data_IF_116104929095
#
_entry.id   IF_116104929095
#
_cell.length_a   1.000
_cell.length_b   1.000
_cell.length_c   1.000
_cell.angle_alpha   90.00
_cell.angle_beta   90.00
_cell.angle_gamma   90.00
#
_symmetry.space_group_name_H-M   'P 1'
#
loop_
_entity.id
_entity.type
_entity.pdbx_description
1 polymer ?
#
# COMPACT_ATOMS: atom_id res chain seq x y z
N UNK A 1 -51.52 31.53 -17.91
CA UNK A 1 -49.99 31.12 -18.06
C UNK A 1 -49.36 30.95 -16.62
N UNK A 2 -49.11 29.80 -16.58
CA UNK A 2 -48.44 29.02 -15.73
C UNK A 2 -47.18 28.19 -15.46
N UNK A 3 -45.75 28.54 -15.45
CA UNK A 3 -44.68 28.21 -15.01
C UNK A 3 -43.90 26.91 -15.65
N UNK A 4 -43.29 27.24 -17.08
CA UNK A 4 -42.57 25.91 -17.77
C UNK A 4 -41.00 26.07 -16.63
N UNK A 5 -41.29 26.95 -16.05
CA UNK A 5 -40.09 27.12 -14.31
C UNK A 5 -39.19 25.67 -13.77
N UNK A 6 -40.54 25.65 -12.93
CA UNK A 6 -40.70 24.13 -12.08
C UNK A 6 -40.62 23.21 -12.06
N UNK A 7 -40.84 22.72 -13.88
CA UNK A 7 -40.45 21.36 -14.09
C UNK A 7 -38.84 20.82 -14.49
N UNK A 8 -38.38 22.15 -15.19
CA UNK A 8 -37.00 21.97 -15.06
C UNK A 8 -36.07 21.49 -14.11
N UNK A 9 -36.26 22.85 -13.12
CA UNK A 9 -36.27 22.70 -11.80
C UNK A 9 -35.81 21.53 -11.05
N UNK A 10 -37.22 20.80 -10.88
CA UNK A 10 -37.27 19.36 -10.80
C UNK A 10 -36.63 18.24 -11.08
N UNK A 11 -36.02 18.38 -12.62
CA UNK A 11 -35.29 17.73 -13.38
C UNK A 11 -33.73 17.61 -12.75
N UNK A 12 -33.25 19.03 -12.47
CA UNK A 12 -31.90 19.19 -12.22
C UNK A 12 -31.58 18.99 -10.77
N UNK A 13 -32.40 19.13 -9.88
CA UNK A 13 -33.01 18.77 -8.53
C UNK A 13 -32.81 17.12 -8.20
N UNK A 14 -33.82 16.24 -9.44
CA UNK A 14 -33.30 14.84 -9.45
C UNK A 14 -32.07 13.81 -9.93
N UNK A 15 -31.47 15.21 -10.77
CA UNK A 15 -30.15 14.23 -11.55
C UNK A 15 -29.15 14.53 -10.81
N UNK A 16 -29.09 15.54 -9.73
CA UNK A 16 -28.07 16.11 -8.59
C UNK A 16 -28.14 15.14 -8.04
N UNK A 17 -29.50 14.44 -7.44
CA UNK A 17 -29.61 13.32 -6.61
C UNK A 17 -29.24 11.82 -7.09
N UNK A 18 -29.48 11.92 -8.21
CA UNK A 18 -29.17 10.46 -8.52
C UNK A 18 -27.83 10.24 -8.94
N UNK A 19 -26.93 11.78 -9.14
CA UNK A 19 -25.25 11.53 -9.18
C UNK A 19 -24.50 11.79 -7.50
N UNK A 20 -24.56 12.02 -7.11
CA UNK A 20 -24.84 11.92 -5.36
C UNK A 20 -24.88 10.44 -5.10
N UNK A 21 -26.15 10.04 -5.17
CA UNK A 21 -26.21 8.73 -4.51
C UNK A 21 -25.33 7.54 -5.36
N UNK A 22 -25.01 7.76 -6.99
CA UNK A 22 -24.24 7.45 -7.62
C UNK A 22 -22.71 7.62 -7.10
N UNK A 23 -22.22 8.48 -6.36
CA UNK A 23 -21.35 8.57 -6.19
C UNK A 23 -20.57 8.26 -4.49
N UNK A 24 -21.64 8.24 -4.08
CA UNK A 24 -21.78 7.76 -2.53
C UNK A 24 -21.61 6.47 -2.82
N UNK A 25 -22.27 5.69 -3.53
CA UNK A 25 -22.00 4.44 -4.05
C UNK A 25 -21.09 3.58 -4.28
N UNK A 26 -20.37 4.59 -5.40
CA UNK A 26 -18.81 4.28 -5.64
C UNK A 26 -17.76 4.73 -4.64
N UNK A 27 -17.93 5.63 -4.02
CA UNK A 27 -17.09 5.53 -2.73
C UNK A 27 -17.25 4.66 -2.01
N UNK A 28 -18.13 4.15 -1.41
CA UNK A 28 -18.45 2.98 -0.61
C UNK A 28 -18.18 1.46 -0.98
N UNK A 29 -18.13 1.48 -2.61
CA UNK A 29 -17.54 0.32 -3.46
C UNK A 29 -16.00 0.28 -3.43
N UNK A 30 -15.53 1.61 -3.61
CA UNK A 30 -14.09 2.04 -3.53
C UNK A 30 -13.63 1.41 -2.02
N UNK A 31 -14.19 2.47 -0.81
CA UNK A 31 -13.90 2.07 0.50
C UNK A 31 -13.91 0.58 0.87
N UNK A 32 -14.73 0.16 0.69
CA UNK A 32 -14.88 -1.59 0.96
C UNK A 32 -14.16 -2.15 0.51
N UNK A 33 -13.54 -1.60 -0.78
CA UNK A 33 -12.62 -2.84 -1.80
C UNK A 33 -11.39 -2.62 -0.71
N UNK A 34 -11.30 -1.19 -0.55
CA UNK A 34 -9.66 -0.84 -0.18
C UNK A 34 -9.30 -1.57 1.45
N UNK A 35 -10.75 -1.50 2.00
CA UNK A 35 -10.87 -2.19 3.64
C UNK A 35 -10.51 -3.54 3.29
N UNK A 36 -11.48 -4.45 2.78
CA UNK A 36 -11.47 -5.71 2.71
C UNK A 36 -10.08 -6.34 2.03
N UNK A 37 -9.73 -5.71 1.18
CA UNK A 37 -8.40 -6.07 0.63
C UNK A 37 -7.34 -6.36 1.51
N UNK A 38 -7.10 -5.18 2.82
CA UNK A 38 -6.51 -4.92 3.57
C UNK A 38 -6.29 -6.39 4.53
N UNK A 39 -7.63 -6.41 5.04
CA UNK A 39 -7.87 -7.73 6.31
C UNK A 39 -7.77 -8.72 5.42
N UNK A 40 -7.91 -9.21 3.65
CA UNK A 40 -7.47 -10.36 3.08
C UNK A 40 -6.06 -10.91 3.22
N UNK A 41 -5.31 -9.60 3.12
CA UNK A 41 -3.68 -9.89 2.85
C UNK A 41 -3.34 -9.99 4.76
N UNK A 42 -3.84 -9.64 5.75
CA UNK A 42 -3.76 -9.38 6.92
C UNK A 42 -3.66 -10.96 7.40
N UNK A 43 -5.01 -11.63 6.75
CA UNK A 43 -5.39 -13.11 7.42
C UNK A 43 -4.45 -13.80 6.39
N UNK A 44 -3.94 -13.72 5.16
CA UNK A 44 -2.76 -14.29 4.89
C UNK A 44 -1.64 -14.17 5.55
N UNK A 45 -1.18 -12.99 5.38
CA UNK A 45 -0.05 -12.43 6.43
C UNK A 45 0.14 -13.69 7.90
N UNK A 46 -0.71 -14.19 8.07
CA UNK A 46 -0.91 -14.80 9.69
C UNK A 46 -0.60 -16.30 9.49
N UNK A 47 -0.85 -16.83 8.15
CA UNK A 47 -0.50 -17.90 7.95
C UNK A 47 0.40 -18.17 6.87
N UNK A 48 1.18 -16.91 6.76
CA UNK A 48 2.64 -17.08 5.90
C UNK A 48 3.41 -18.59 6.28
N UNK A 49 3.49 -19.06 7.23
CA UNK A 49 4.22 -19.82 8.08
C UNK A 49 3.53 -21.67 7.75
N UNK A 50 2.37 -21.57 7.46
CA UNK A 50 1.52 -22.49 7.09
C UNK A 50 1.75 -22.81 5.41
N UNK A 51 2.29 -21.47 4.48
CA UNK A 51 1.55 -21.75 3.15
C UNK A 51 2.52 -21.93 2.26
N UNK A 52 2.45 -22.86 1.58
CA UNK A 52 3.27 -23.00 0.48
C UNK A 52 4.44 -21.99 0.16
N UNK A 53 5.78 -22.59 0.22
CA UNK A 53 6.80 -21.45 -0.13
C UNK A 53 6.57 -20.29 -1.40
N UNK A 54 6.36 -21.37 -2.61
CA UNK A 54 5.67 -20.71 -4.29
C UNK A 54 4.35 -20.03 -4.15
N UNK A 55 3.42 -20.10 -3.11
CA UNK A 55 2.03 -19.52 -2.93
C UNK A 55 2.50 -18.08 -2.32
N UNK A 56 3.55 -18.23 -1.01
CA UNK A 56 3.85 -17.32 -0.25
C UNK A 56 4.64 -16.27 -1.40
N UNK A 57 5.72 -16.55 -2.52
CA UNK A 57 6.28 -15.82 -3.15
C UNK A 57 5.21 -14.98 -4.06
N UNK A 58 4.65 -16.14 -4.56
CA UNK A 58 3.58 -15.09 -5.37
C UNK A 58 2.48 -14.19 -4.30
N UNK A 59 2.04 -14.41 -3.50
CA UNK A 59 1.36 -13.05 -2.80
C UNK A 59 2.49 -12.32 -2.17
N UNK A 60 4.18 -11.91 -1.99
CA UNK A 60 4.82 -10.89 -2.01
C UNK A 60 4.98 -10.16 -3.33
N UNK A 61 4.76 -10.78 -4.33
CA UNK A 61 5.00 -9.79 -5.84
C UNK A 61 3.19 -9.17 -5.78
N UNK A 62 2.47 -9.90 -5.52
CA UNK A 62 0.95 -9.75 -5.71
C UNK A 62 0.70 -8.66 -4.84
N UNK A 63 1.51 -8.40 -3.39
CA UNK A 63 1.22 -7.52 -2.83
C UNK A 63 2.31 -6.42 -3.27
N UNK A 64 3.32 -6.33 -3.51
CA UNK A 64 4.29 -5.84 -4.53
C UNK A 64 3.54 -4.64 -5.18
N UNK A 65 2.66 -5.26 -6.46
CA UNK A 65 2.18 -4.78 -7.25
C UNK A 65 1.18 -4.30 -7.08
N UNK A 66 0.15 -4.55 -6.04
CA UNK A 66 -0.94 -3.77 -5.23
C UNK A 66 -0.36 -2.00 -4.66
N UNK A 67 0.90 -2.39 -3.90
CA UNK A 67 1.03 -0.86 -3.37
C UNK A 67 1.75 -0.12 -4.96
N UNK A 68 2.40 -0.49 -5.94
CA UNK A 68 2.94 0.18 -7.04
C UNK A 68 1.71 0.77 -7.97
N UNK A 69 0.41 0.08 -7.59
CA UNK A 69 -0.25 0.65 -8.28
C UNK A 69 -1.42 1.51 -7.48
N UNK A 70 -0.94 1.85 -6.26
CA UNK A 70 -1.51 2.40 -5.09
C UNK A 70 -2.86 2.12 -4.64
N UNK A 71 -3.35 0.94 -4.87
CA UNK A 71 -4.33 0.44 -4.79
C UNK A 71 -4.48 0.16 -3.41
N UNK A 72 -3.26 -0.01 -2.74
CA UNK A 72 -2.81 0.08 -0.94
C UNK A 72 -1.93 0.77 -0.52
N UNK A 73 -1.56 0.80 0.82
CA UNK A 73 -0.30 1.85 1.00
C UNK A 73 0.43 0.67 1.39
N UNK A 74 1.86 1.13 1.97
CA UNK A 74 2.69 0.22 3.17
C UNK A 74 2.05 0.28 4.60
N UNK A 75 1.22 0.78 4.63
CA UNK A 75 0.31 0.83 6.12
C UNK A 75 -0.95 -0.54 6.36
N UNK A 76 -0.64 -1.52 5.45
CA UNK A 76 -0.47 -3.45 5.40
C UNK A 76 0.11 -3.42 5.68
N UNK A 77 1.71 -3.49 6.02
CA UNK A 77 2.42 -3.78 6.89
C UNK A 77 2.53 -3.34 8.76
N UNK A 78 1.39 -3.00 8.76
CA UNK A 78 1.79 -2.02 10.18
C UNK A 78 1.53 -3.03 11.52
N UNK A 79 0.65 -4.47 11.10
CA UNK A 79 0.43 -5.34 12.13
C UNK A 79 1.23 -6.39 12.09
N UNK A 80 2.76 -6.15 11.50
CA UNK A 80 3.55 -7.06 10.86
C UNK A 80 4.87 -6.11 11.91
N UNK A 81 5.45 -6.81 13.16
CA UNK A 81 6.78 -6.49 14.01
C UNK A 81 7.78 -6.72 13.02
N UNK A 82 8.26 -5.94 12.08
CA UNK A 82 9.03 -6.19 11.16
C UNK A 82 11.22 -6.12 11.83
N UNK A 83 10.61 -5.07 12.90
CA UNK A 83 12.16 -4.81 13.78
C UNK A 83 12.08 -6.21 14.54
N UNK A 84 11.44 -7.21 14.97
CA UNK A 84 11.40 -9.13 15.38
C UNK A 84 11.88 -9.62 14.41
N UNK A 85 12.24 -8.93 13.35
CA UNK A 85 12.59 -9.94 11.67
C UNK A 85 13.27 -11.73 12.28
N UNK A 86 14.00 -11.45 13.56
CA UNK A 86 14.94 -12.42 14.16
C UNK A 86 14.12 -13.62 14.69
N UNK A 87 12.53 -13.20 15.32
CA UNK A 87 11.69 -14.50 15.52
C UNK A 87 11.28 -15.29 14.29
N UNK A 88 11.29 -14.24 12.80
CA UNK A 88 10.56 -15.46 12.10
C UNK A 88 11.12 -16.24 11.60
N UNK A 89 10.19 -17.12 10.83
CA UNK A 89 10.62 -18.35 10.14
C UNK A 89 11.43 -17.83 8.92
N UNK A 90 12.18 -18.67 8.47
CA UNK A 90 12.99 -18.43 7.50
C UNK A 90 11.87 -18.23 6.07
N UNK A 91 10.79 -18.73 6.32
CA UNK A 91 9.71 -18.55 4.98
C UNK A 91 9.23 -17.08 5.19
N UNK A 92 8.95 -16.50 6.23
CA UNK A 92 8.45 -15.72 6.49
C UNK A 92 8.96 -14.15 5.91
N UNK A 93 10.29 -14.90 6.50
CA UNK A 93 11.79 -13.66 6.49
C UNK A 93 11.44 -13.16 4.58
N UNK A 94 11.74 -14.92 4.18
CA UNK A 94 11.67 -14.66 2.86
C UNK A 94 11.06 -13.97 2.16
N UNK A 95 9.38 -14.03 2.65
CA UNK A 95 8.57 -13.57 1.98
C UNK A 95 8.57 -11.65 1.87
N UNK A 96 8.88 -11.59 2.91
CA UNK A 96 9.00 -9.73 3.55
C UNK A 96 9.86 -9.26 2.66
N UNK A 97 11.04 -10.29 2.55
CA UNK A 97 12.44 -9.92 1.35
C UNK A 97 11.58 -9.69 -0.20
N UNK A 98 11.29 -10.85 -0.31
CA UNK A 98 10.98 -11.04 -1.74
C UNK A 98 9.52 -9.38 -1.60
N UNK A 99 8.92 -9.36 -0.75
CA UNK A 99 7.84 -8.26 -1.31
C UNK A 99 8.81 -6.84 -1.60
N UNK A 100 9.63 -6.52 -0.42
CA UNK A 100 10.66 -5.31 -0.81
C UNK A 100 11.39 -5.24 -2.38
N UNK A 101 12.07 -6.61 -2.43
CA UNK A 101 12.48 -6.41 -4.00
C UNK A 101 12.01 -6.31 -4.75
N UNK A 102 10.76 -6.84 -4.63
CA UNK A 102 9.87 -6.83 -6.11
C UNK A 102 9.22 -5.44 -6.62
N UNK A 103 9.25 -4.57 -4.87
CA UNK A 103 8.51 -3.12 -4.67
C UNK A 103 10.24 -2.38 -5.99
N UNK A 104 11.26 -2.79 -5.61
CA UNK A 104 12.12 -2.05 -6.30
C UNK A 104 12.51 -2.64 -7.24
N UNK A 105 11.67 -3.62 -8.10
CA UNK A 105 11.74 -3.79 -9.52
C UNK A 105 10.90 -2.50 -9.87
N UNK A 106 10.11 -2.03 -9.60
CA UNK A 106 9.66 -0.82 -10.02
C UNK A 106 10.35 0.36 -10.55
N UNK A 107 10.10 1.47 -11.05
CA UNK A 107 10.70 2.81 -11.78
C UNK A 107 10.69 3.48 -10.09
N UNK A 108 11.80 4.44 -10.26
CA UNK A 108 12.40 5.35 -8.90
C UNK A 108 11.03 6.32 -8.51
N UNK A 109 10.46 6.71 -9.41
CA UNK A 109 9.12 7.55 -9.07
C UNK A 109 7.77 6.46 -8.42
N UNK A 110 7.79 5.08 -8.52
CA UNK A 110 6.96 4.56 -8.14
C UNK A 110 7.39 3.82 -6.88
N UNK A 111 8.62 3.59 -6.53
CA UNK A 111 9.01 2.94 -5.38
C UNK A 111 8.98 4.90 -4.35
N UNK A 112 9.45 6.13 -4.64
CA UNK A 112 9.46 7.66 -4.06
C UNK A 112 7.75 7.67 -3.87
N UNK A 113 6.85 7.24 -4.53
CA UNK A 113 5.32 7.48 -4.48
C UNK A 113 4.65 6.50 -3.23
N UNK A 114 4.97 5.20 -3.44
CA UNK A 114 4.75 4.08 -2.57
C UNK A 114 5.12 4.36 -0.70
N UNK A 115 6.57 5.15 -0.56
CA UNK A 115 6.99 5.46 0.84
C UNK A 115 7.16 6.43 0.99
N UNK A 116 6.28 7.44 0.27
CA UNK A 116 6.00 9.09 0.86
C UNK A 116 4.55 9.12 1.34
N UNK A 117 3.29 7.51 0.62
CA UNK A 117 2.32 7.85 1.30
C UNK A 117 2.48 8.06 3.14
N UNK A 118 3.15 6.93 3.35
CA UNK A 118 3.28 6.85 4.78
C UNK A 118 4.34 7.76 5.23
N UNK A 119 4.96 8.78 4.90
CA UNK A 119 5.98 9.85 5.30
C UNK A 119 4.74 10.43 6.01
N UNK A 120 3.70 11.24 5.49
CA UNK A 120 2.94 11.75 5.93
C UNK A 120 1.96 11.40 6.95
N UNK A 121 1.62 10.37 7.22
CA UNK A 121 0.99 9.87 8.34
C UNK A 121 1.51 9.65 9.56
N UNK A 122 1.73 10.63 10.61
CA UNK A 122 2.24 10.33 11.99
C UNK A 122 2.14 8.87 12.85
N UNK A 123 1.13 8.15 12.56
CA UNK A 123 0.50 6.74 13.23
C UNK A 123 1.76 5.90 12.15
N UNK A 124 2.28 6.09 11.57
CA UNK A 124 3.10 4.89 10.70
C UNK A 124 4.52 5.57 11.16
N UNK A 125 4.58 6.29 12.33
CA UNK A 125 6.10 6.33 12.44
C UNK A 125 7.26 4.75 12.86
N UNK A 126 6.32 4.31 13.77
CA UNK A 126 7.36 3.20 14.43
C UNK A 126 7.17 2.07 12.66
N UNK A 127 6.27 2.22 12.06
CA UNK A 127 6.27 1.27 10.57
C UNK A 127 7.45 1.45 9.54
N UNK A 128 7.86 3.33 9.88
CA UNK A 128 8.93 3.72 8.75
C UNK A 128 10.38 3.39 9.44
N UNK A 129 10.00 3.50 10.96
CA UNK A 129 11.63 3.11 11.33
C UNK A 129 11.53 0.97 11.36
N UNK A 130 10.79 0.66 11.72
CA UNK A 130 10.79 -0.74 11.21
C UNK A 130 11.04 -1.07 9.72
N UNK A 131 10.76 -0.72 8.75
CA UNK A 131 10.82 -0.77 7.26
C UNK A 131 12.04 -0.42 7.25
N UNK A 132 12.68 0.51 7.81
CA UNK A 132 13.91 0.95 7.53
C UNK A 132 14.97 0.13 7.96
N UNK A 133 14.91 -0.06 9.16
CA UNK A 133 15.66 -1.61 9.57
C UNK A 133 15.45 -2.65 8.71
N UNK A 134 14.57 -3.16 8.69
CA UNK A 134 14.51 -4.45 7.69
C UNK A 134 14.36 -4.41 6.93
N UNK A 135 14.81 -3.61 5.38
CA UNK A 135 15.34 -3.46 4.66
C UNK A 135 16.54 -2.92 4.54
N UNK A 136 17.08 -2.13 5.63
CA UNK A 136 18.83 -2.31 5.37
C UNK A 136 19.44 -3.41 5.89
N UNK A 137 18.99 -4.13 6.87
CA UNK A 137 19.46 -5.18 7.52
C UNK A 137 19.05 -6.51 6.12
N UNK A 138 18.08 -6.94 5.69
CA UNK A 138 17.87 -7.91 5.13
C UNK A 138 17.72 -7.98 3.76
N UNK A 139 17.09 -6.93 3.20
CA UNK A 139 17.07 -6.30 1.62
C UNK A 139 18.52 -6.41 1.37
N UNK A 140 18.95 -5.19 1.62
CA UNK A 140 20.62 -4.68 1.08
C UNK A 140 21.84 -5.32 1.10
N UNK A 141 21.24 -5.48 2.48
CA UNK A 141 22.86 -6.57 2.82
C UNK A 141 23.36 -8.12 2.41
N UNK A 142 21.80 -8.20 1.62
CA UNK A 142 21.89 -10.05 1.13
C UNK A 142 21.67 -9.69 -0.44
N UNK A 143 21.83 -8.33 -0.83
CA UNK A 143 20.76 -8.44 -1.93
C UNK A 143 21.98 -7.36 -3.16
N UNK A 144 22.11 -7.63 -4.75
CA UNK A 144 22.53 -6.88 -5.16
C UNK A 144 22.62 -5.39 -5.16
N UNK A 145 24.14 -4.69 -5.50
CA UNK A 145 24.27 -3.04 -5.71
C UNK A 145 22.80 -2.48 -5.67
N UNK A 146 22.29 -2.58 -7.00
CA UNK A 146 21.46 -1.97 -7.45
C UNK A 146 19.78 -1.96 -6.33
N UNK A 147 19.72 -2.86 -5.80
CA UNK A 147 18.83 -2.53 -4.28
C UNK A 147 19.04 -1.49 -3.51
N UNK A 148 20.69 -1.75 -3.51
CA UNK A 148 20.99 -0.32 -2.63
C UNK A 148 21.00 1.26 -2.71
N UNK A 149 21.01 1.32 -4.04
CA UNK A 149 20.30 2.58 -4.79
C UNK A 149 18.80 3.00 -4.58
N UNK A 150 18.32 1.60 -4.55
CA UNK A 150 16.67 1.96 -4.44
C UNK A 150 16.26 2.38 -3.38
N UNK A 151 16.70 1.40 -2.09
CA UNK A 151 17.10 1.98 -1.01
C UNK A 151 16.96 3.29 -0.41
N UNK A 152 18.18 3.78 -0.90
CA UNK A 152 18.38 5.39 -0.62
C UNK A 152 17.15 6.29 -1.21
N UNK A 153 16.45 6.15 -2.29
CA UNK A 153 15.35 6.53 -2.85
C UNK A 153 14.12 6.22 -1.64
N UNK A 154 14.30 5.17 -1.21
CA UNK A 154 12.76 5.02 -0.10
C UNK A 154 12.88 5.28 1.30
N UNK A 155 14.47 5.64 1.82
CA UNK A 155 14.94 6.31 2.65
C UNK A 155 14.56 7.96 2.59
N UNK A 156 14.83 8.29 1.55
CA UNK A 156 14.59 9.57 1.01
C UNK A 156 13.04 10.08 1.31
N UNK A 157 12.08 8.95 0.72
CA UNK A 157 10.74 9.61 0.34
C UNK A 157 10.63 9.30 2.02
N UNK A 158 10.54 8.06 2.62
CA UNK A 158 10.33 8.05 4.19
C UNK A 158 10.48 9.32 4.86
N UNK A 159 11.39 9.94 4.67
CA UNK A 159 11.03 11.30 5.49
C UNK A 159 10.75 12.67 5.10
N UNK A 160 10.02 12.32 3.47
CA UNK A 160 9.48 13.42 2.96
C UNK A 160 7.66 14.13 3.67
N UNK A 161 7.83 14.27 4.79
CA UNK A 161 7.25 15.38 5.52
C UNK A 161 6.21 16.00 4.48
N UNK A 162 6.68 16.51 3.24
CA UNK A 162 6.02 17.51 2.90
C UNK A 162 4.90 17.11 1.51
N UNK A 163 5.29 15.39 1.55
CA UNK A 163 4.09 14.45 1.32
C UNK A 163 4.48 14.82 -0.72
N UNK A 164 5.50 15.32 -0.77
CA UNK A 164 5.75 14.86 -2.81
C UNK A 164 5.85 14.32 -3.28
N UNK A 165 4.96 14.22 -4.66
CA UNK A 165 5.42 12.83 -5.12
C UNK A 165 6.21 13.31 -6.66
N UNK A 166 6.82 12.54 -6.92
CA UNK A 166 7.26 12.02 -8.09
C UNK A 166 6.66 11.88 -9.10
#
# INVERSE_FOLDING_TARGET
>A
MGRPMEKTKRRSLHFRQDAYTQAFEAHRRYVLKHVSAKYCLWDHFKELDQMELIKSMNLARFTAEMLSSFSLSLGVLKTIELSEYRLFTPKRLLHFRMLFEAIFEHPDSTVWNIFTRIAVTPEFETLRDDILFFVEQYVVNTSKAAMAEKFKIAKKALNNAAGVLM
#
